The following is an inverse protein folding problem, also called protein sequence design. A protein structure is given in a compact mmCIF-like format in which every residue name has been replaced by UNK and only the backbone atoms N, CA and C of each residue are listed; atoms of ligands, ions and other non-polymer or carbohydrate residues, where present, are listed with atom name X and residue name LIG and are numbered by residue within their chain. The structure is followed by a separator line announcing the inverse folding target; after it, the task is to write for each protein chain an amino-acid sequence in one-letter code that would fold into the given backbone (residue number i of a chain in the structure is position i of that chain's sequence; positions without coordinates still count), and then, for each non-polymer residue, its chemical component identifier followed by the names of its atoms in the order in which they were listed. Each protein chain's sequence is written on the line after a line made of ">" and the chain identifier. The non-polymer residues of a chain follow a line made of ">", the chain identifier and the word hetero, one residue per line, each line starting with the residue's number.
data_IF_042919171530
#
_entry.id   IF_042919171530
#
_cell.length_a   1.000
_cell.length_b   1.000
_cell.length_c   1.000
_cell.angle_alpha   90.00
_cell.angle_beta   90.00
_cell.angle_gamma   90.00
#
_symmetry.space_group_name_H-M   'P 1'
#
loop_
_entity.id
_entity.type
_entity.pdbx_description
1 polymer ?
#
# COMPACT_ATOMS: atom_id res chain seq x y z
N UNK A 1 17.56 40.26 13.88
CA UNK A 1 16.86 39.84 12.71
C UNK A 1 16.31 38.97 12.53
N UNK A 2 14.44 39.04 13.28
CA UNK A 2 13.59 37.80 12.94
C UNK A 2 13.22 37.78 11.48
N UNK A 3 12.56 36.50 11.36
CA UNK A 3 12.34 35.87 10.26
C UNK A 3 11.13 36.57 9.86
N UNK A 4 10.45 36.96 9.39
CA UNK A 4 9.18 37.27 8.62
C UNK A 4 7.84 36.18 8.88
N UNK A 5 6.85 36.82 9.06
CA UNK A 5 6.15 35.26 9.42
C UNK A 5 5.63 34.60 7.45
N UNK A 6 6.01 35.52 6.69
CA UNK A 6 6.00 34.84 5.09
C UNK A 6 7.13 34.15 5.16
N UNK A 7 8.18 34.02 5.63
CA UNK A 7 9.38 32.93 5.43
C UNK A 7 8.82 32.00 5.49
N UNK A 8 8.28 31.28 6.57
CA UNK A 8 7.06 30.39 7.15
C UNK A 8 6.65 29.76 6.08
N UNK A 9 5.78 30.45 4.87
CA UNK A 9 4.63 30.57 4.80
C UNK A 9 5.18 29.76 2.57
N UNK A 10 6.41 30.62 2.63
CA UNK A 10 7.00 30.17 1.56
C UNK A 10 7.91 28.82 1.49
N UNK A 11 8.43 28.52 2.60
CA UNK A 11 8.92 27.26 3.44
C UNK A 11 7.94 25.79 3.36
N UNK A 12 6.68 26.32 3.84
CA UNK A 12 5.60 25.60 3.41
C UNK A 12 5.14 25.14 2.35
N UNK A 13 5.44 25.96 1.23
CA UNK A 13 4.65 25.91 -0.53
C UNK A 13 5.97 24.92 -1.17
N UNK A 14 7.20 25.25 -0.60
CA UNK A 14 8.18 24.42 -0.91
C UNK A 14 8.10 23.05 -0.60
N UNK A 15 7.96 22.55 0.58
CA UNK A 15 7.63 20.90 1.23
C UNK A 15 6.34 20.91 0.45
N UNK A 16 5.31 21.39 1.04
CA UNK A 16 4.48 20.76 -0.28
C UNK A 16 4.30 20.51 -1.47
N UNK A 17 5.23 21.27 -2.64
CA UNK A 17 5.25 21.04 -3.89
C UNK A 17 6.14 19.81 -4.33
N UNK A 18 6.75 19.57 -3.10
CA UNK A 18 7.68 18.75 -3.25
C UNK A 18 7.02 17.13 -3.06
N UNK A 19 6.65 17.27 -1.78
CA UNK A 19 5.57 15.95 -1.38
C UNK A 19 4.57 15.68 -2.65
N UNK A 20 3.73 16.61 -3.07
CA UNK A 20 2.91 16.13 -4.53
C UNK A 20 3.77 15.55 -5.99
N UNK A 21 5.29 16.40 -6.21
CA UNK A 21 6.25 16.20 -6.83
C UNK A 21 6.57 14.41 -6.84
N UNK A 22 6.69 14.41 -5.50
CA UNK A 22 6.80 12.39 -5.33
C UNK A 22 6.02 11.54 -4.86
N UNK A 23 4.79 11.82 -4.11
CA UNK A 23 3.28 11.26 -4.88
C UNK A 23 3.46 11.11 -5.60
N UNK A 24 3.20 12.09 -7.26
CA UNK A 24 3.04 11.77 -8.53
C UNK A 24 4.15 11.44 -9.35
N UNK A 25 5.27 11.42 -8.85
CA UNK A 25 6.26 10.68 -9.31
C UNK A 25 6.19 9.02 -9.16
N UNK A 26 5.40 8.67 -7.95
CA UNK A 26 5.71 7.11 -7.32
C UNK A 26 4.27 6.51 -7.77
N UNK A 27 3.31 7.58 -8.23
CA UNK A 27 2.49 7.23 -9.11
C UNK A 27 2.17 7.02 -10.73
N UNK A 28 3.64 6.92 -11.38
CA UNK A 28 4.37 6.73 -12.49
C UNK A 28 3.54 5.04 -13.08
N UNK A 29 3.59 4.98 -14.06
CA UNK A 29 3.57 3.97 -14.54
C UNK A 29 3.74 1.95 -13.89
N UNK A 30 2.83 1.36 -14.02
CA UNK A 30 3.18 0.03 -13.51
C UNK A 30 4.41 -0.73 -14.46
N UNK A 31 5.83 -0.53 -13.94
CA UNK A 31 6.76 -1.38 -14.80
C UNK A 31 6.23 -2.81 -14.26
N UNK A 32 6.27 -3.64 -15.04
CA UNK A 32 5.70 -4.89 -14.96
C UNK A 32 6.43 -5.92 -14.55
N UNK A 33 5.22 -6.47 -14.27
CA UNK A 33 5.82 -7.51 -13.34
C UNK A 33 4.43 -8.83 -13.52
N UNK A 34 4.18 -9.33 -14.51
CA UNK A 34 2.67 -10.47 -14.38
C UNK A 34 1.62 -10.11 -14.24
N UNK A 35 0.94 -10.35 -15.25
CA UNK A 35 -0.30 -10.91 -15.61
C UNK A 35 -1.41 -11.74 -14.87
N UNK A 36 -2.28 -11.71 -14.20
CA UNK A 36 -3.53 -12.22 -14.35
C UNK A 36 -4.71 -11.52 -14.23
N UNK A 37 -5.51 -11.00 -15.50
CA UNK A 37 -6.20 -11.92 -16.15
C UNK A 37 -7.54 -12.32 -15.68
N UNK A 38 -8.50 -11.39 -15.90
CA UNK A 38 -9.92 -11.59 -15.19
C UNK A 38 -10.60 -10.68 -15.69
N UNK A 39 -10.92 -10.30 -16.59
CA UNK A 39 -12.06 -9.89 -17.48
C UNK A 39 -13.79 -9.16 -15.95
N UNK A 40 -14.20 -7.77 -17.41
CA UNK A 40 -15.07 -7.05 -16.74
C UNK A 40 -16.23 -7.53 -17.21
N UNK A 41 -17.29 -7.57 -15.96
CA UNK A 41 -19.07 -7.52 -16.50
C UNK A 41 -19.41 -7.25 -14.92
N UNK A 42 -20.48 -6.00 -15.15
CA UNK A 42 -21.46 -6.35 -15.30
C UNK A 42 -22.35 -6.35 -14.19
N UNK A 43 -23.36 -4.99 -13.59
CA UNK A 43 -24.49 -5.47 -13.28
C UNK A 43 -24.78 -6.21 -11.46
N UNK A 44 -25.02 -5.26 -10.92
CA UNK A 44 -26.39 -5.73 -10.36
C UNK A 44 -26.43 -7.33 -8.94
N UNK A 45 -25.34 -7.24 -7.77
CA UNK A 45 -25.48 -8.28 -7.28
C UNK A 45 -24.91 -7.82 -5.90
N UNK A 46 -25.17 -8.38 -4.61
CA UNK A 46 -25.15 -8.03 -3.41
C UNK A 46 -23.03 -8.20 -3.38
N UNK A 47 -22.65 -6.80 -3.18
CA UNK A 47 -21.04 -6.58 -3.21
C UNK A 47 -20.46 -8.02 -1.62
N UNK A 48 -20.46 -8.86 -2.36
CA UNK A 48 -19.61 -9.57 -1.59
C UNK A 48 -18.12 -8.92 -1.40
N UNK A 49 -18.08 -8.73 0.06
CA UNK A 49 -16.59 -8.13 0.71
C UNK A 49 -15.48 -8.35 -0.05
N UNK A 50 -15.10 -7.60 -1.43
CA UNK A 50 -13.78 -7.79 -2.17
C UNK A 50 -12.21 -7.97 -1.26
N UNK A 51 -11.84 -9.13 -1.09
CA UNK A 51 -10.33 -8.70 -0.50
C UNK A 51 -9.29 -7.63 -1.31
N UNK A 52 -8.76 -6.55 -0.75
CA UNK A 52 -7.74 -5.68 -1.22
C UNK A 52 -6.49 -6.16 -0.91
N UNK A 53 -5.94 -6.16 -1.65
CA UNK A 53 -4.00 -7.04 -1.64
C UNK A 53 -3.08 -5.69 -1.47
N UNK A 54 -2.93 -5.56 -0.95
CA UNK A 54 -1.74 -3.72 -1.00
C UNK A 54 -0.55 -4.75 -0.59
N UNK A 55 0.52 -3.98 -1.65
CA UNK A 55 2.31 -4.77 -1.71
C UNK A 55 3.01 -3.80 -0.81
N UNK A 56 2.34 -2.44 -0.63
CA UNK A 56 2.90 -0.75 0.26
C UNK A 56 3.94 -1.99 1.75
N UNK A 57 5.28 -1.26 1.55
CA UNK A 57 5.89 -1.74 2.96
C UNK A 57 5.25 -1.25 4.08
N UNK A 58 4.83 0.26 3.93
CA UNK A 58 4.23 1.65 5.18
C UNK A 58 2.95 1.41 4.27
N UNK A 59 1.67 1.14 6.00
CA UNK A 59 0.50 1.29 5.69
C UNK A 59 0.29 2.58 6.36
N UNK A 60 -0.14 3.85 5.44
CA UNK A 60 -0.64 4.98 6.13
C UNK A 60 -2.38 5.47 6.20
N UNK A 61 -2.99 6.00 7.03
CA UNK A 61 -4.27 6.51 6.72
C UNK A 61 -4.19 6.92 5.35
N UNK A 62 -3.56 7.45 4.44
CA UNK A 62 -3.24 7.76 3.04
C UNK A 62 -3.73 6.52 2.01
N UNK A 63 -3.32 5.55 2.37
CA UNK A 63 -3.02 3.86 1.74
C UNK A 63 -4.94 3.44 2.26
N UNK A 64 -5.39 3.71 3.23
CA UNK A 64 -6.56 3.35 3.21
C UNK A 64 -7.73 3.91 2.48
N UNK A 65 -7.21 5.13 2.37
CA UNK A 65 -7.81 6.62 1.40
C UNK A 65 -8.52 5.82 0.11
N UNK A 66 -7.13 5.37 -0.39
CA UNK A 66 -6.88 4.64 -1.91
C UNK A 66 -7.83 3.62 -1.96
N UNK A 67 -8.25 2.54 -0.57
CA UNK A 67 -8.75 1.29 -0.72
C UNK A 67 -10.32 1.74 -1.22
N UNK A 68 -10.92 0.79 -2.28
CA UNK A 68 -12.49 0.59 -2.73
C UNK A 68 -13.07 0.50 -1.05
N UNK A 69 -13.82 1.55 -1.19
CA UNK A 69 -15.30 1.76 -0.26
C UNK A 69 -16.08 0.26 -0.10
N UNK A 70 -16.31 -0.06 1.00
CA UNK A 70 -16.98 -1.51 1.29
C UNK A 70 -15.89 -2.98 1.57
N UNK A 71 -14.83 -2.22 1.00
CA UNK A 71 -12.95 -3.74 1.80
C UNK A 71 -13.28 -2.93 3.16
N UNK A 72 -13.81 -5.01 3.22
CA UNK A 72 -13.78 -5.35 4.76
C UNK A 72 -12.29 -5.95 5.01
N UNK A 73 -11.75 -6.63 4.43
CA UNK A 73 -10.43 -7.36 4.57
C UNK A 73 -8.97 -6.85 3.65
N UNK A 74 -8.15 -6.61 4.26
CA UNK A 74 -6.62 -5.69 3.90
C UNK A 74 -5.79 -6.75 3.50
N UNK A 75 -5.17 -7.78 3.24
CA UNK A 75 -3.81 -8.26 3.16
C UNK A 75 -2.72 -7.65 2.95
N UNK A 76 -1.91 -7.52 3.97
CA UNK A 76 -0.78 -7.25 3.34
C UNK A 76 1.02 -7.76 3.79
N UNK A 77 2.10 -7.12 3.45
CA UNK A 77 2.96 -8.17 3.51
C UNK A 77 3.59 -8.69 5.10
N UNK A 78 3.75 -9.33 5.61
CA UNK A 78 4.04 -9.94 7.03
C UNK A 78 5.46 -8.89 7.67
N UNK A 79 6.14 -8.15 6.40
CA UNK A 79 7.06 -7.36 6.63
C UNK A 79 6.66 -5.85 7.11
N UNK A 80 5.34 -5.59 6.54
CA UNK A 80 4.66 -4.37 6.50
C UNK A 80 4.41 -3.71 7.88
N UNK A 81 4.78 -2.08 8.09
CA UNK A 81 4.88 -1.42 8.86
C UNK A 81 3.18 -0.28 8.87
N UNK A 82 2.83 -0.59 10.22
CA UNK A 82 1.18 -0.35 10.33
C UNK A 82 1.52 0.73 11.04
N UNK A 83 1.15 2.27 10.72
CA UNK A 83 1.33 2.99 11.41
C UNK A 83 0.34 3.59 12.54
N UNK A 84 -0.03 4.02 13.83
CA UNK A 84 -0.44 3.94 14.64
C UNK A 84 -2.23 4.85 14.54
N UNK A 85 -1.71 5.67 13.34
CA UNK A 85 -3.11 6.29 12.50
C UNK A 85 -3.62 5.88 11.56
N UNK A 86 -2.82 4.71 11.12
CA UNK A 86 -3.91 3.86 10.11
C UNK A 86 -4.25 2.35 10.63
N UNK A 87 -3.90 2.47 11.75
CA UNK A 87 -4.29 0.81 12.83
C UNK A 87 -5.90 1.85 12.84
N UNK A 88 -6.02 3.34 13.37
CA UNK A 88 -6.88 3.73 13.74
C UNK A 88 -8.41 3.60 13.27
N UNK A 89 -7.71 4.28 11.99
CA UNK A 89 -8.89 4.66 10.45
C UNK A 89 -9.01 3.39 10.06
N UNK A 90 -8.48 2.44 10.40
CA UNK A 90 -9.06 0.78 10.15
C UNK A 90 -10.01 0.44 10.82
N UNK A 91 -9.80 0.18 11.76
CA UNK A 91 -11.09 0.25 13.00
C UNK A 91 -11.73 1.24 12.18
N UNK A 92 -12.26 2.21 12.97
CA UNK A 92 -13.30 3.26 12.18
C UNK A 92 -13.90 2.55 11.16
N UNK A 93 -12.88 2.47 9.98
CA UNK A 93 -13.88 1.67 8.92
C UNK A 93 -14.14 0.26 9.00
N UNK A 94 -13.94 -0.65 9.84
CA UNK A 94 -14.26 -1.16 9.75
C UNK A 94 -13.49 -2.65 9.06
N UNK A 95 -11.85 -2.06 9.27
CA UNK A 95 -11.17 -2.89 8.38
C UNK A 95 -10.23 -4.01 8.71
N UNK A 96 -10.71 -5.26 8.48
CA UNK A 96 -9.05 -5.96 8.91
C UNK A 96 -8.44 -6.61 8.17
N UNK A 97 -6.93 -6.07 9.01
CA UNK A 97 -5.57 -6.62 8.34
C UNK A 97 -5.10 -7.98 8.42
N UNK A 98 -4.64 -9.32 7.18
CA UNK A 98 -4.53 -10.07 6.90
C UNK A 98 -3.09 -10.03 6.34
N UNK A 99 -1.95 -10.77 7.67
CA UNK A 99 -0.79 -10.85 7.24
C UNK A 99 -0.48 -11.90 5.79
N UNK A 100 -0.17 -11.74 5.28
CA UNK A 100 0.27 -12.49 4.40
C UNK A 100 1.88 -13.08 4.63
N UNK A 101 2.03 -13.94 5.13
CA UNK A 101 3.36 -14.78 5.39
C UNK A 101 3.62 -14.95 4.50
N UNK A 102 4.51 -14.54 4.01
CA UNK A 102 5.60 -14.60 2.89
C UNK A 102 6.61 -15.41 3.30
N UNK A 103 6.40 -16.82 3.28
CA UNK A 103 7.54 -17.13 3.27
C UNK A 103 8.71 -16.72 2.28
N UNK A 104 9.18 -16.63 3.18
CA UNK A 104 10.67 -16.01 2.23
C UNK A 104 11.25 -16.63 0.84
N UNK A 105 12.22 -15.61 0.74
CA UNK A 105 12.58 -16.49 -1.46
C UNK A 105 12.87 -17.96 -0.69
N UNK A 106 12.04 -19.09 -0.98
CA UNK A 106 12.64 -20.44 -0.71
C UNK A 106 14.17 -20.21 -1.50
N UNK A 107 14.86 -20.67 0.06
CA UNK A 107 16.31 -21.06 -0.61
C UNK A 107 16.22 -21.83 -1.43
N UNK A 108 17.01 -22.16 -2.41
CA UNK A 108 17.23 -22.35 -3.30
C UNK A 108 18.77 -23.85 -2.51
N UNK A 109 17.53 -24.71 -2.04
CA UNK A 109 18.73 -25.90 -1.86
C UNK A 109 19.42 -26.49 -3.07
N UNK A 110 20.23 -26.36 -3.21
CA UNK A 110 21.85 -27.28 -3.83
C UNK A 110 21.18 -28.64 -3.94
N UNK A 111 21.10 -29.10 -4.83
CA UNK A 111 21.03 -30.80 -4.91
C UNK A 111 22.35 -31.08 -4.76
N UNK A 112 22.27 -31.84 -3.42
CA UNK A 112 24.01 -32.45 -2.99
C UNK A 112 23.86 -33.66 -3.81
N UNK A 113 24.77 -33.55 -4.43
CA UNK A 113 25.55 -34.58 -6.03
C UNK A 113 26.03 -35.75 -4.88
N UNK A 114 25.28 -36.19 -5.52
CA UNK A 114 25.51 -37.99 -5.41
C UNK A 114 26.94 -38.43 -6.02
N UNK A 115 27.92 -38.42 -5.39
CA UNK A 115 29.41 -38.83 -6.12
C UNK A 115 29.27 -40.84 -6.10
N UNK A 116 29.29 -40.95 -7.00
CA UNK A 116 29.50 -43.01 -7.30
C UNK A 116 30.87 -43.06 -6.92
#
# INVERSE_FOLDING_TARGET
>A
MSPSPTDHDELIERIVREVIRRLLAMGGPPIGGTAHGGTANGLAGGLAPVPHVTTARLITAATLESIPTGTTEVHIPAKAILTPLARDEAKLRGIRFHRDGSAGPARPVKPTGVIR
#
